data_IF_052166689701
#
_entry.id   IF_052166689701
#
_cell.length_a   1.000
_cell.length_b   1.000
_cell.length_c   1.000
_cell.angle_alpha   90.00
_cell.angle_beta   90.00
_cell.angle_gamma   90.00
#
_symmetry.space_group_name_H-M   'P 1'
#
loop_
_entity.id
_entity.type
_entity.pdbx_description
1 polymer ?
#
# COMPACT_ATOMS: atom_id res chain seq x y z
N UNK A 1 5.05 2.34 -12.04
CA UNK A 1 6.17 2.27 -10.78
C UNK A 1 5.54 1.72 -9.73
N UNK A 2 6.16 0.90 -9.32
CA UNK A 2 5.45 -0.49 -8.31
C UNK A 2 5.98 0.15 -6.74
N UNK A 3 5.29 0.65 -5.50
CA UNK A 3 5.51 1.33 -4.70
C UNK A 3 4.39 0.49 -3.62
N UNK A 4 5.57 0.20 -2.36
CA UNK A 4 5.21 -0.26 -0.89
C UNK A 4 4.86 0.76 -0.38
N UNK A 5 3.32 0.52 0.28
CA UNK A 5 3.07 1.46 1.20
C UNK A 5 3.23 0.75 2.87
N UNK A 6 4.05 0.99 3.84
CA UNK A 6 4.30 0.30 4.84
C UNK A 6 3.65 1.25 6.13
N UNK A 7 2.55 0.62 6.61
CA UNK A 7 1.90 1.77 7.44
C UNK A 7 0.44 1.81 6.91
N UNK A 8 -0.63 1.49 6.60
CA UNK A 8 -1.25 1.55 5.90
C UNK A 8 -2.78 2.33 6.30
N UNK A 9 -2.29 3.40 7.62
CA UNK A 9 -3.18 4.00 8.11
C UNK A 9 -3.94 5.27 7.36
N UNK A 10 -4.24 6.45 8.31
CA UNK A 10 -4.91 7.47 7.02
C UNK A 10 -4.01 7.96 6.09
N UNK A 11 -2.53 8.29 6.26
CA UNK A 11 -1.68 8.74 5.64
C UNK A 11 -1.15 7.99 4.40
N UNK A 12 -0.87 6.65 5.24
CA UNK A 12 -0.53 5.42 3.94
C UNK A 12 -1.72 4.98 2.81
N UNK A 13 -2.94 5.06 3.59
CA UNK A 13 -3.81 4.56 3.11
C UNK A 13 -4.26 5.77 1.92
N UNK A 14 -4.33 7.05 2.02
CA UNK A 14 -4.73 8.41 1.26
C UNK A 14 -3.89 7.93 0.45
N UNK A 15 -2.40 8.55 0.88
CA UNK A 15 -1.32 8.59 -0.21
C UNK A 15 -1.20 7.35 -1.51
N UNK A 16 -1.23 6.16 -0.98
CA UNK A 16 -0.88 5.23 -1.46
C UNK A 16 -2.82 4.48 -2.48
N UNK A 17 -4.01 5.37 -2.21
CA UNK A 17 -4.68 5.24 -2.58
C UNK A 17 -4.93 6.13 -4.02
N UNK A 18 -3.93 7.33 -3.84
CA UNK A 18 -4.18 7.74 -4.94
C UNK A 18 -3.14 7.85 -5.70
N UNK A 19 -1.90 7.10 -5.74
CA UNK A 19 -1.00 6.92 -6.47
C UNK A 19 -1.34 4.96 -7.34
N UNK A 20 -2.39 4.52 -6.86
CA UNK A 20 -3.36 3.49 -7.21
C UNK A 20 -4.37 4.33 -8.29
N UNK A 21 -4.74 4.84 -8.05
CA UNK A 21 -5.59 5.92 -8.99
C UNK A 21 -5.05 6.59 -10.30
N UNK A 22 -3.87 6.92 -9.95
CA UNK A 22 -2.56 7.68 -11.32
C UNK A 22 -2.16 6.72 -12.07
N UNK A 23 -2.19 4.89 -12.09
CA UNK A 23 -1.71 4.43 -12.70
C UNK A 23 -0.86 3.60 -12.22
N UNK A 24 -0.04 4.11 -10.66
CA UNK A 24 1.21 3.40 -10.15
C UNK A 24 0.25 1.60 -9.45
N UNK A 25 1.10 0.94 -9.34
CA UNK A 25 1.00 -0.85 -8.66
C UNK A 25 1.78 -0.13 -7.20
N UNK A 26 0.38 -0.22 -6.31
CA UNK A 26 0.38 -0.33 -5.31
C UNK A 26 0.28 -1.36 -4.04
N UNK A 27 1.34 -1.51 -3.42
CA UNK A 27 1.61 -2.63 -2.63
C UNK A 27 1.03 -2.52 -1.02
N UNK A 28 -0.03 -2.24 -0.05
CA UNK A 28 -0.46 -2.27 0.84
C UNK A 28 0.09 -2.81 1.85
N UNK A 29 1.02 -2.51 3.11
CA UNK A 29 0.83 -3.73 4.19
C UNK A 29 1.22 -2.64 5.24
N UNK A 30 0.23 -3.40 6.46
CA UNK A 30 -0.16 -3.00 7.85
C UNK A 30 0.41 -4.44 8.64
N UNK A 31 0.34 -3.68 10.33
CA UNK A 31 0.16 -4.91 10.91
C UNK A 31 -0.81 -5.93 10.85
N UNK A 32 -2.32 -5.75 10.34
CA UNK A 32 -3.59 -5.52 10.49
C UNK A 32 -3.99 -5.87 9.05
N UNK A 33 -3.56 -7.13 8.30
CA UNK A 33 -3.82 -6.75 6.91
C UNK A 33 -5.34 -6.97 6.48
N UNK A 34 -5.99 -7.89 7.25
CA UNK A 34 -7.10 -7.60 7.27
C UNK A 34 -8.08 -6.21 7.02
N UNK A 35 -7.71 -5.57 7.42
CA UNK A 35 -8.30 -4.11 7.36
C UNK A 35 -7.71 -3.72 5.99
N UNK A 36 -6.94 -4.17 5.08
CA UNK A 36 -6.44 -3.56 4.12
C UNK A 36 -7.26 -3.76 2.95
N UNK A 37 -8.66 -5.09 2.73
CA UNK A 37 -9.28 -5.36 1.64
C UNK A 37 -10.24 -4.24 1.63
N UNK A 38 -10.78 -3.58 2.65
CA UNK A 38 -11.27 -2.33 2.44
C UNK A 38 -10.51 -1.07 1.26
N UNK A 39 -9.25 -1.01 1.90
CA UNK A 39 -8.44 0.08 0.91
C UNK A 39 -8.09 -0.27 -0.23
N UNK A 40 -7.62 -1.65 -0.07
CA UNK A 40 -7.48 -2.39 -1.74
C UNK A 40 -8.32 -1.98 -2.79
N UNK A 41 -9.75 -2.32 -2.16
CA UNK A 41 -11.02 -1.94 -2.99
C UNK A 41 -11.03 -0.77 -3.41
N UNK A 42 -11.06 0.48 -2.33
CA UNK A 42 -11.21 1.37 -2.50
C UNK A 42 -10.22 2.09 -3.51
N UNK A 43 -8.92 1.64 -3.91
CA UNK A 43 -7.75 2.28 -4.89
C UNK A 43 -7.82 1.18 -5.77
N UNK A 44 -8.46 0.06 -6.20
CA UNK A 44 -8.78 -0.28 -7.50
C UNK A 44 -8.10 -1.72 -8.20
N UNK A 45 -8.00 -1.37 -9.01
CA UNK A 45 -7.18 -2.95 -9.89
C UNK A 45 -5.88 -2.94 -9.74
N UNK A 46 -5.04 -1.59 -9.18
CA UNK A 46 -3.33 -1.22 -9.46
C UNK A 46 -3.31 -1.24 -7.94
N UNK A 47 -3.87 -1.75 -6.94
CA UNK A 47 -3.77 -1.65 -5.27
C UNK A 47 -3.62 -3.46 -5.15
N UNK A 48 -3.06 -3.67 -4.02
CA UNK A 48 -2.73 -4.69 -3.55
C UNK A 48 -2.20 -5.03 -2.18
N UNK A 49 -3.04 -5.85 -1.35
CA UNK A 49 -2.36 -5.84 0.23
C UNK A 49 -1.58 -7.18 0.07
N UNK A 50 -0.12 -6.98 0.49
CA UNK A 50 0.63 -7.85 1.08
C UNK A 50 1.34 -7.86 2.65
N UNK A 51 2.55 -8.93 2.91
CA UNK A 51 3.11 -8.86 3.84
C UNK A 51 4.91 -7.52 3.30
N UNK A 52 5.21 -7.24 4.47
CA UNK A 52 5.75 -6.56 4.84
C UNK A 52 7.29 -7.45 3.84
N UNK A 53 7.55 -8.53 3.99
CA UNK A 53 8.68 -9.72 2.78
C UNK A 53 8.08 -8.75 1.45
N UNK A 54 6.91 -8.97 1.13
CA UNK A 54 6.83 -9.01 -0.11
C UNK A 54 6.88 -7.51 -0.85
N UNK A 55 6.55 -6.09 0.00
CA UNK A 55 6.87 -4.84 -0.32
C UNK A 55 8.59 -4.88 -0.32
N UNK A 56 9.18 -5.61 0.40
CA UNK A 56 10.52 -5.46 0.14
C UNK A 56 11.24 -5.47 -1.12
N UNK A 57 10.31 -7.30 -1.74
CA UNK A 57 10.68 -7.65 -3.13
C UNK A 57 10.27 -7.00 -4.35
N UNK A 58 8.75 -6.38 -4.14
CA UNK A 58 8.28 -6.48 -5.16
C UNK A 58 8.63 -5.02 -6.00
N UNK A 59 9.06 -3.78 -5.08
CA UNK A 59 9.14 -2.68 -5.16
C UNK A 59 10.06 -1.49 -5.40
N UNK A 60 10.35 -0.89 -6.07
CA UNK A 60 10.75 -0.02 -6.86
C UNK A 60 10.97 1.24 -5.41
N UNK A 61 10.04 1.78 -4.64
CA UNK A 61 9.97 2.54 -3.82
C UNK A 61 9.35 2.09 -2.50
N UNK A 62 9.78 2.18 -1.16
CA UNK A 62 9.03 1.67 0.00
C UNK A 62 8.71 3.21 0.47
N UNK A 63 7.59 3.36 0.67
CA UNK A 63 6.91 4.57 1.57
C UNK A 63 6.77 3.78 3.07
N UNK A 64 7.32 4.97 3.84
CA UNK A 64 6.69 4.29 5.37
C UNK A 64 6.30 5.37 6.08
N UNK A 65 4.94 4.99 6.46
CA UNK A 65 4.11 5.74 6.85
C UNK A 65 3.71 4.65 8.22
N UNK A 66 4.25 4.97 9.30
CA UNK A 66 4.43 4.26 10.47
C UNK A 66 4.45 5.00 11.60
N UNK A 67 4.09 4.78 13.05
CA UNK A 67 3.42 5.83 14.07
C UNK A 67 5.40 5.47 14.20
N UNK A 68 5.85 6.54 14.89
CA UNK A 68 7.45 5.99 16.27
C UNK A 68 7.02 6.55 17.50
#
# INVERSE_FOLDING_TARGET
MKISVIGSGGIGGTVGTLWAKVGHEVLFSSRNPEKLSALVAAAGASAKAGTIVEAASFTDVIFLAVYY
#
